data_IF_471589100762
#
_entry.id   IF_471589100762
#
_cell.length_a   1.000
_cell.length_b   1.000
_cell.length_c   1.000
_cell.angle_alpha   90.00
_cell.angle_beta   90.00
_cell.angle_gamma   90.00
#
_symmetry.space_group_name_H-M   'P 1'
#
loop_
_entity.id
_entity.type
_entity.pdbx_description
1 polymer ?
#
# COMPACT_ATOMS: atom_id res chain seq x y z
N UNK A 1 -0.58 -30.40 -4.85
CA UNK A 1 0.20 -29.05 -4.91
C UNK A 1 0.24 -29.27 -5.86
N UNK A 2 0.10 -27.91 -6.09
CA UNK A 2 0.07 -27.16 -7.94
C UNK A 2 1.57 -26.48 -7.97
N UNK A 3 2.38 -27.14 -8.96
CA UNK A 3 3.77 -25.76 -8.86
C UNK A 3 3.04 -24.65 -9.92
N UNK A 4 2.45 -23.76 -8.92
CA UNK A 4 2.59 -22.53 -9.59
C UNK A 4 3.67 -21.69 -9.39
N UNK A 5 3.62 -21.74 -11.35
CA UNK A 5 4.76 -20.86 -11.84
C UNK A 5 4.13 -19.68 -10.99
N UNK A 6 5.29 -19.37 -10.30
CA UNK A 6 5.97 -17.61 -10.00
C UNK A 6 5.35 -16.51 -10.82
N UNK A 7 3.79 -16.48 -10.61
CA UNK A 7 3.77 -14.86 -11.57
C UNK A 7 4.58 -13.71 -11.22
N UNK A 8 5.81 -13.85 -11.62
CA UNK A 8 6.94 -12.43 -11.48
C UNK A 8 6.33 -11.36 -12.19
N UNK A 9 5.37 -10.80 -11.08
CA UNK A 9 4.70 -9.57 -11.44
C UNK A 9 5.27 -8.51 -12.25
N UNK A 10 6.21 -8.29 -11.02
CA UNK A 10 7.73 -7.06 -11.10
C UNK A 10 8.14 -7.45 -12.60
N UNK A 11 8.47 -8.31 -13.03
CA UNK A 11 9.15 -8.53 -14.77
C UNK A 11 7.84 -8.00 -15.66
N UNK A 12 6.50 -8.67 -15.37
CA UNK A 12 5.52 -7.86 -16.17
C UNK A 12 5.30 -6.42 -16.07
N UNK A 13 5.50 -5.91 -15.18
CA UNK A 13 5.42 -4.27 -14.55
C UNK A 13 6.81 -3.58 -15.57
N UNK A 14 7.47 -4.37 -15.52
CA UNK A 14 9.29 -3.83 -15.91
C UNK A 14 9.10 -3.81 -17.41
N UNK A 15 8.79 -4.91 -17.86
CA UNK A 15 8.35 -5.08 -19.18
C UNK A 15 7.23 -4.21 -19.98
N UNK A 16 6.58 -4.06 -18.77
CA UNK A 16 5.04 -2.81 -19.25
C UNK A 16 5.70 -1.71 -19.29
N UNK A 17 6.48 -1.19 -18.64
CA UNK A 17 7.11 0.01 -18.90
C UNK A 17 8.05 0.50 -20.03
N UNK A 18 8.98 -0.74 -20.35
CA UNK A 18 9.72 -1.22 -21.04
C UNK A 18 8.55 -0.80 -22.44
N UNK A 19 7.77 -1.15 -22.69
CA UNK A 19 7.05 -1.36 -23.98
C UNK A 19 6.49 -0.43 -24.10
N UNK A 20 5.54 0.43 -22.83
CA UNK A 20 5.24 1.74 -22.70
C UNK A 20 5.85 2.41 -23.52
N UNK A 21 7.13 2.69 -23.21
CA UNK A 21 8.09 3.42 -23.88
C UNK A 21 8.68 3.20 -25.48
N UNK A 22 8.72 2.59 -25.82
CA UNK A 22 9.03 2.10 -27.34
C UNK A 22 7.76 2.42 -27.94
N UNK A 23 6.10 2.01 -27.09
CA UNK A 23 4.87 1.91 -28.28
C UNK A 23 5.40 3.80 -28.71
N UNK A 24 5.24 4.71 -27.12
CA UNK A 24 5.06 6.24 -26.77
C UNK A 24 6.58 6.79 -27.64
N UNK A 25 7.38 6.49 -27.87
CA UNK A 25 8.81 7.04 -28.73
C UNK A 25 8.51 7.08 -30.26
N UNK A 26 8.27 5.79 -30.46
CA UNK A 26 8.02 4.91 -32.32
C UNK A 26 6.45 4.91 -32.98
N UNK A 27 5.54 5.59 -31.87
CA UNK A 27 4.74 4.79 -32.30
C UNK A 27 3.68 6.08 -33.74
N UNK A 28 2.87 5.96 -34.57
CA UNK A 28 1.94 7.09 -34.88
C UNK A 28 0.86 7.66 -33.99
N UNK A 29 0.33 8.70 -34.21
CA UNK A 29 -0.54 9.56 -33.89
C UNK A 29 -1.77 8.06 -33.46
N UNK A 30 -2.25 7.63 -34.54
CA UNK A 30 -3.11 6.30 -34.81
C UNK A 30 -3.42 5.38 -33.50
N UNK A 31 -1.65 4.74 -33.69
CA UNK A 31 -1.82 3.70 -32.46
C UNK A 31 -2.04 5.02 -31.38
N UNK A 32 -1.52 5.89 -30.84
CA UNK A 32 -1.26 6.23 -29.50
C UNK A 32 -3.20 6.61 -29.22
N UNK A 33 -3.66 6.90 -30.49
CA UNK A 33 -5.17 7.16 -30.10
C UNK A 33 -6.04 5.78 -29.38
N UNK A 34 -5.12 4.56 -30.08
CA UNK A 34 -6.05 3.23 -29.06
C UNK A 34 -5.22 2.88 -28.23
N UNK A 35 -4.17 3.49 -27.68
CA UNK A 35 -3.37 2.96 -26.44
C UNK A 35 -4.04 3.81 -25.50
N UNK A 36 -4.63 5.17 -25.73
CA UNK A 36 -5.23 6.33 -25.01
C UNK A 36 -6.44 5.19 -24.51
N UNK A 37 -7.31 4.99 -25.62
CA UNK A 37 -8.67 4.32 -25.50
C UNK A 37 -8.61 3.32 -24.45
N UNK A 38 -6.81 2.29 -24.59
CA UNK A 38 -7.44 1.07 -23.55
C UNK A 38 -6.91 1.95 -22.19
N UNK A 39 -5.90 2.56 -21.87
CA UNK A 39 -6.16 3.46 -21.11
C UNK A 39 -6.99 3.77 -20.50
N UNK A 40 -7.82 4.32 -21.28
CA UNK A 40 -8.82 4.99 -20.52
C UNK A 40 -9.73 4.00 -20.12
N UNK A 41 -10.20 2.84 -20.56
CA UNK A 41 -10.69 1.64 -20.22
C UNK A 41 -10.41 1.19 -19.31
N UNK A 42 -8.86 0.73 -19.05
CA UNK A 42 -8.46 -0.12 -18.14
C UNK A 42 -8.93 1.02 -16.54
N UNK A 43 -8.35 1.87 -16.93
CA UNK A 43 -8.84 3.16 -15.62
C UNK A 43 -10.35 2.81 -15.03
N UNK A 44 -10.79 3.12 -16.08
CA UNK A 44 -12.77 3.00 -15.38
C UNK A 44 -13.03 1.80 -15.01
N UNK A 45 -12.12 0.28 -15.71
CA UNK A 45 -12.70 -1.00 -14.72
C UNK A 45 -12.06 -0.58 -13.52
N UNK A 46 -10.71 -0.17 -12.97
CA UNK A 46 -10.10 -0.21 -11.73
C UNK A 46 -10.67 0.53 -10.50
N UNK A 47 -10.90 2.05 -11.67
CA UNK A 47 -12.19 2.55 -10.71
C UNK A 47 -12.84 2.42 -10.33
N UNK A 48 -13.94 1.32 -10.79
CA UNK A 48 -15.24 0.88 -10.62
C UNK A 48 -15.22 -0.11 -9.40
N UNK A 49 -14.32 -0.83 -9.46
CA UNK A 49 -13.53 -1.68 -8.38
C UNK A 49 -13.40 -0.99 -6.84
N UNK A 50 -13.14 0.55 -6.90
CA UNK A 50 -12.23 1.06 -5.79
C UNK A 50 -13.39 0.90 -4.34
N UNK A 51 -14.74 1.50 -5.29
CA UNK A 51 -15.66 1.30 -3.64
C UNK A 51 -16.36 0.22 -3.07
N UNK A 52 -16.42 -0.78 -4.20
CA UNK A 52 -16.08 -2.38 -3.61
C UNK A 52 -15.34 -2.88 -2.72
N UNK A 53 -13.59 -3.07 -2.99
CA UNK A 53 -12.80 -2.97 -2.50
C UNK A 53 -12.84 -2.38 -1.16
N UNK A 54 -12.86 -1.04 -1.20
CA UNK A 54 -13.17 -0.57 0.34
C UNK A 54 -14.10 -1.37 1.13
N UNK A 55 -15.22 -1.43 0.42
CA UNK A 55 -16.46 -2.02 1.28
C UNK A 55 -15.52 -3.60 1.63
N UNK A 56 -15.75 -4.40 0.76
CA UNK A 56 -15.04 -5.85 0.93
C UNK A 56 -14.06 -5.87 1.78
N UNK A 57 -12.98 -4.93 2.46
CA UNK A 57 -11.79 -4.73 2.97
C UNK A 57 -11.95 -4.10 4.15
N UNK A 58 -12.56 -2.82 4.62
CA UNK A 58 -12.76 -2.26 5.73
C UNK A 58 -14.06 -2.69 6.73
N UNK A 59 -15.21 -3.14 6.46
CA UNK A 59 -16.08 -3.74 7.02
C UNK A 59 -16.13 -5.06 7.60
N UNK A 60 -15.24 -5.85 6.82
CA UNK A 60 -14.91 -7.30 7.61
C UNK A 60 -13.72 -7.01 8.38
N UNK A 61 -13.23 -5.88 8.37
CA UNK A 61 -11.76 -5.98 9.24
C UNK A 61 -12.14 -4.80 10.15
N UNK A 62 -13.28 -4.31 10.44
CA UNK A 62 -14.07 -3.72 11.61
C UNK A 62 -14.58 -4.75 12.76
N UNK A 63 -15.73 -6.03 11.81
CA UNK A 63 -16.30 -6.72 12.40
C UNK A 63 -15.48 -7.63 13.52
N UNK A 64 -14.17 -7.92 12.81
CA UNK A 64 -13.30 -8.30 13.36
C UNK A 64 -12.54 -7.92 14.83
N UNK A 65 -12.48 -6.66 14.90
CA UNK A 65 -12.23 -5.81 16.04
C UNK A 65 -13.06 -6.24 17.16
N UNK A 66 -13.68 -7.15 17.86
CA UNK A 66 -15.26 -7.12 18.27
C UNK A 66 -14.48 -6.94 19.87
N UNK A 67 -15.89 -6.91 20.63
CA UNK A 67 -15.47 -6.32 22.19
C UNK A 67 -15.15 -7.56 23.12
N UNK A 68 -14.78 -8.40 22.41
CA UNK A 68 -14.57 -9.89 23.02
C UNK A 68 -12.57 -10.23 22.87
N UNK A 69 -12.07 -9.04 22.02
CA UNK A 69 -11.05 -9.45 21.68
C UNK A 69 -10.09 -9.03 22.60
N UNK A 70 -9.08 -10.32 23.23
CA UNK A 70 -7.99 -9.94 24.27
C UNK A 70 -7.21 -8.70 24.19
N UNK A 71 -7.10 -8.08 25.40
CA UNK A 71 -6.22 -7.15 25.08
C UNK A 71 -5.30 -7.12 24.41
N UNK A 72 -4.15 -8.13 23.82
CA UNK A 72 -3.09 -8.38 23.21
C UNK A 72 -3.54 -8.12 21.72
N UNK A 73 -4.90 -8.45 21.47
CA UNK A 73 -5.35 -7.85 20.26
C UNK A 73 -5.54 -6.34 19.67
N UNK A 74 -6.36 -6.10 21.34
CA UNK A 74 -6.20 -4.55 20.69
C UNK A 74 -5.05 -3.35 20.68
N UNK A 75 -4.07 -4.22 21.52
CA UNK A 75 -2.76 -3.56 21.92
C UNK A 75 -2.07 -3.79 20.67
N UNK A 76 -1.92 -4.76 19.68
CA UNK A 76 -1.54 -5.14 17.99
C UNK A 76 -2.27 -4.44 17.59
N UNK A 77 -3.33 -3.97 17.69
CA UNK A 77 -4.26 -3.32 16.23
C UNK A 77 -3.72 -1.55 16.61
N UNK A 78 -3.76 -1.24 17.74
CA UNK A 78 -3.49 0.28 18.46
C UNK A 78 -1.50 0.47 17.79
N UNK A 79 -0.72 -0.22 18.24
CA UNK A 79 0.87 -0.30 17.49
C UNK A 79 0.30 -0.52 15.96
N UNK A 80 -0.23 -1.01 15.45
CA UNK A 80 -0.09 -1.27 13.96
C UNK A 80 -0.62 0.40 13.43
N UNK A 81 -1.95 0.78 14.15
CA UNK A 81 -2.27 1.73 13.38
C UNK A 81 -1.46 3.34 13.87
N UNK A 82 -0.51 3.47 14.82
CA UNK A 82 0.11 4.67 15.64
C UNK A 82 1.33 4.34 14.71
N UNK A 83 1.62 3.16 14.07
CA UNK A 83 3.24 2.91 13.47
C UNK A 83 3.09 3.27 11.77
N UNK A 84 1.97 2.77 11.32
CA UNK A 84 1.39 3.43 10.05
C UNK A 84 1.03 4.47 10.17
N UNK A 85 0.53 5.03 10.94
CA UNK A 85 0.39 6.77 11.10
C UNK A 85 1.50 7.12 11.16
N UNK A 86 2.65 7.11 12.08
CA UNK A 86 3.89 7.81 12.25
C UNK A 86 4.65 7.58 11.10
N UNK A 87 5.06 6.52 10.42
CA UNK A 87 5.48 6.26 9.05
C UNK A 87 5.01 7.10 7.76
N UNK A 88 3.63 7.29 7.80
CA UNK A 88 2.64 8.73 7.41
C UNK A 88 3.46 10.22 7.27
N UNK A 89 3.02 10.40 8.65
CA UNK A 89 3.36 11.68 9.12
C UNK A 89 5.08 11.71 8.78
N UNK A 90 5.80 10.94 9.79
CA UNK A 90 7.39 10.86 9.02
C UNK A 90 7.80 11.20 7.56
N UNK A 91 7.08 10.41 6.55
CA UNK A 91 7.21 10.70 4.81
C UNK A 91 6.42 11.64 4.25
N UNK A 92 5.37 12.24 5.27
CA UNK A 92 4.67 13.49 4.74
C UNK A 92 5.62 14.84 5.12
N UNK A 93 6.50 14.61 6.30
CA UNK A 93 7.57 15.74 6.71
C UNK A 93 8.61 15.78 5.59
N UNK A 94 9.09 14.41 5.68
CA UNK A 94 10.38 14.28 4.30
C UNK A 94 9.93 15.08 3.00
N UNK A 95 8.38 14.42 2.49
CA UNK A 95 8.09 15.23 1.27
C UNK A 95 8.50 16.60 1.44
N UNK A 96 7.65 16.88 2.31
CA UNK A 96 8.04 19.01 2.26
C UNK A 96 9.05 19.47 2.46
N UNK A 97 10.18 18.73 3.36
CA UNK A 97 11.25 18.86 2.75
C UNK A 97 12.34 18.46 2.09
N UNK A 98 12.38 17.05 1.21
CA UNK A 98 12.69 16.89 0.35
C UNK A 98 12.61 17.18 -1.27
N UNK A 99 11.13 17.51 -1.38
CA UNK A 99 10.50 17.54 -2.89
C UNK A 99 10.85 18.80 -3.37
N UNK A 100 10.81 19.95 -2.65
CA UNK A 100 11.53 21.21 -3.42
C UNK A 100 12.88 21.35 -3.72
N UNK A 101 13.87 20.49 -3.02
CA UNK A 101 15.13 20.66 -3.39
C UNK A 101 15.36 19.51 -4.26
N UNK A 102 14.71 18.82 -4.98
CA UNK A 102 14.60 18.26 -5.93
C UNK A 102 14.56 18.89 -7.30
N UNK A 103 14.52 20.06 -7.51
CA UNK A 103 13.95 21.08 -8.73
C UNK A 103 13.17 20.03 -9.74
N UNK A 104 12.04 19.21 -9.44
CA UNK A 104 11.16 19.20 -9.89
C UNK A 104 10.48 19.66 -11.12
N UNK A 105 10.90 19.96 -12.83
CA UNK A 105 10.54 20.69 -13.94
C UNK A 105 8.99 20.23 -13.65
N UNK A 106 8.26 20.75 -13.59
CA UNK A 106 6.82 21.07 -14.07
C UNK A 106 6.75 20.90 -15.27
N UNK A 107 5.73 20.26 -15.91
CA UNK A 107 5.89 19.20 -17.19
C UNK A 107 4.93 20.44 -18.07
N UNK A 108 4.80 21.46 -17.63
CA UNK A 108 3.96 22.95 -18.43
C UNK A 108 3.98 23.19 -19.96
N UNK A 109 5.76 22.99 -20.31
CA UNK A 109 6.31 23.82 -21.27
C UNK A 109 6.59 22.64 -22.30
N UNK A 110 6.09 22.87 -23.50
CA UNK A 110 6.51 22.18 -25.04
C UNK A 110 6.04 20.41 -24.70
N UNK A 111 5.63 20.00 -24.23
CA UNK A 111 4.92 18.84 -24.73
C UNK A 111 3.83 18.53 -25.58
N UNK A 112 4.21 17.28 -26.49
CA UNK A 112 2.84 16.86 -27.75
C UNK A 112 1.75 16.60 -27.15
N UNK A 113 0.22 17.94 -27.54
CA UNK A 113 -0.74 17.03 -27.66
C UNK A 113 -0.96 15.69 -27.97
N UNK A 114 -1.59 15.17 -26.94
CA UNK A 114 -2.27 13.43 -26.92
C UNK A 114 -3.40 13.76 -28.07
N UNK A 115 -3.20 12.40 -29.35
CA UNK A 115 -4.23 12.36 -29.92
C UNK A 115 -5.68 12.22 -29.41
N UNK A 116 -6.70 12.19 -30.36
CA UNK A 116 -8.06 11.55 -29.58
C UNK A 116 -7.72 10.37 -29.52
N UNK A 117 -8.81 10.20 -28.22
CA UNK A 117 -9.35 8.48 -28.04
C UNK A 117 -10.09 8.01 -29.06
N UNK A 118 -10.23 7.09 -29.52
CA UNK A 118 -11.85 6.41 -30.35
C UNK A 118 -12.64 6.19 -29.83
N UNK A 119 -12.55 5.63 -28.57
CA UNK A 119 -14.27 6.06 -28.13
C UNK A 119 -13.71 5.68 -26.52
N UNK A 120 -15.27 6.68 -25.56
CA UNK A 120 -15.01 6.86 -24.44
C UNK A 120 -16.09 5.88 -23.81
N UNK A 121 -15.83 4.97 -23.57
CA UNK A 121 -16.50 3.37 -22.07
C UNK A 121 -16.63 4.32 -21.31
N UNK A 122 -17.61 4.87 -20.41
CA UNK A 122 -17.97 5.41 -19.28
C UNK A 122 -18.51 4.20 -18.30
N UNK A 123 -17.68 3.75 -17.50
CA UNK A 123 -18.20 2.95 -16.24
C UNK A 123 -18.16 3.68 -15.07
N UNK A 124 -19.44 4.27 -14.55
CA UNK A 124 -19.48 4.73 -13.18
C UNK A 124 -19.11 4.19 -12.13
N UNK A 125 -18.44 4.11 -10.95
CA UNK A 125 -18.86 3.64 -9.97
C UNK A 125 -20.00 3.20 -9.51
N UNK A 126 -20.26 2.53 -8.78
CA UNK A 126 -21.72 2.33 -7.86
C UNK A 126 -21.90 2.92 -6.85
N UNK A 127 -21.08 3.18 -5.90
CA UNK A 127 -20.62 4.42 -4.64
C UNK A 127 -19.49 5.26 -5.11
N UNK A 128 -19.84 6.20 -4.48
CA UNK A 128 -18.28 7.32 -3.98
C UNK A 128 -17.80 6.94 -3.43
N UNK A 129 -16.25 7.04 -3.42
CA UNK A 129 -15.32 6.55 -2.62
C UNK A 129 -15.49 6.76 -0.88
N UNK A 130 -16.16 7.97 -0.63
CA UNK A 130 -16.41 8.49 0.12
C UNK A 130 -17.59 7.64 1.11
N UNK A 131 -18.77 7.71 0.04
CA UNK A 131 -20.08 6.73 0.31
C UNK A 131 -19.90 5.15 0.86
N UNK A 132 -18.64 4.65 0.25
CA UNK A 132 -18.35 3.48 0.40
C UNK A 132 -17.57 3.42 1.78
N UNK A 133 -16.55 4.40 2.36
CA UNK A 133 -16.02 4.36 3.44
C UNK A 133 -16.88 4.02 5.02
N UNK A 134 -17.84 5.64 4.47
CA UNK A 134 -18.79 5.37 5.69
C UNK A 134 -19.51 4.22 5.59
N UNK A 135 -20.51 3.84 4.40
CA UNK A 135 -21.24 2.66 4.82
C UNK A 135 -19.81 1.48 5.04
N UNK A 136 -19.13 1.05 5.02
CA UNK A 136 -17.74 0.24 5.42
C UNK A 136 -18.19 0.18 7.09
N UNK A 137 -17.74 1.29 7.48
CA UNK A 137 -17.29 2.12 8.92
C UNK A 137 -18.88 1.36 9.72
N UNK A 138 -20.16 2.25 9.07
CA UNK A 138 -21.07 1.80 9.69
C UNK A 138 -22.04 0.99 9.70
N UNK A 139 -21.57 -0.01 8.66
CA UNK A 139 -21.79 -1.27 8.45
C UNK A 139 -20.91 -2.16 9.31
N UNK A 140 -19.72 -2.16 9.68
CA UNK A 140 -18.90 -3.05 10.68
C UNK A 140 -19.41 -2.95 11.86
N UNK A 141 -19.14 -1.30 12.47
CA UNK A 141 -19.97 -1.24 13.81
C UNK A 141 -21.46 -1.46 13.98
N UNK A 142 -22.19 -1.72 12.94
CA UNK A 142 -24.02 -1.85 13.55
C UNK A 142 -23.44 -4.03 13.38
N UNK A 143 -22.75 -4.53 12.94
CA UNK A 143 -22.46 -6.00 13.05
C UNK A 143 -22.28 -6.39 14.13
N UNK A 144 -21.28 -4.82 14.32
CA UNK A 144 -20.64 -5.76 15.84
C UNK A 144 -21.29 -5.08 17.05
N UNK A 145 -22.28 -4.14 16.74
CA UNK A 145 -23.23 -3.73 17.96
C UNK A 145 -24.10 -4.46 18.29
N UNK A 146 -24.82 -5.47 16.98
CA UNK A 146 -25.72 -6.28 16.92
C UNK A 146 -25.15 -7.58 17.09
N UNK A 147 -24.55 -7.90 16.79
CA UNK A 147 -23.86 -9.33 17.45
C UNK A 147 -23.91 -10.10 16.14
N UNK A 148 -24.28 -9.81 14.83
CA UNK A 148 -25.11 -10.46 14.00
C UNK A 148 -24.03 -11.17 13.05
N UNK A 149 -24.04 -12.28 13.31
CA UNK A 149 -23.35 -13.73 12.72
C UNK A 149 -23.15 -13.94 11.23
N UNK A 150 -24.62 -13.99 11.21
CA UNK A 150 -24.53 -14.32 9.86
C UNK A 150 -24.19 -13.41 8.76
N UNK A 151 -24.51 -12.05 9.08
CA UNK A 151 -23.54 -10.74 8.49
C UNK A 151 -22.52 -11.01 8.31
N UNK A 152 -21.67 -10.92 9.51
CA UNK A 152 -20.15 -10.90 9.74
C UNK A 152 -19.54 -11.83 8.37
N UNK A 153 -20.07 -13.37 8.65
CA UNK A 153 -19.99 -14.37 7.59
C UNK A 153 -20.23 -14.13 6.54
N UNK A 154 -21.17 -13.82 5.99
CA UNK A 154 -21.46 -12.93 4.39
C UNK A 154 -20.38 -11.87 4.10
N UNK A 155 -19.91 -11.14 4.80
CA UNK A 155 -18.72 -9.99 4.89
C UNK A 155 -17.75 -10.36 4.51
N UNK A 156 -17.38 -11.76 5.27
CA UNK A 156 -16.32 -12.30 5.26
C UNK A 156 -15.95 -13.38 3.74
N UNK A 157 -17.60 -13.81 3.31
CA UNK A 157 -17.90 -14.34 1.86
C UNK A 157 -17.38 -12.98 0.70
N UNK A 158 -17.92 -11.87 1.20
CA UNK A 158 -17.88 -11.03 0.03
C UNK A 158 -16.36 -10.57 -0.15
N UNK A 159 -15.74 -10.64 1.26
CA UNK A 159 -14.08 -10.32 1.08
C UNK A 159 -12.99 -11.15 -0.06
N UNK A 160 -13.36 -11.66 0.32
CA UNK A 160 -12.91 -13.67 -0.48
C UNK A 160 -13.58 -13.45 -2.41
N UNK A 161 -14.91 -13.08 -2.47
CA UNK A 161 -15.22 -11.97 -3.72
C UNK A 161 -14.26 -11.31 -4.29
N UNK A 162 -14.10 -10.17 -3.20
CA UNK A 162 -13.45 -9.14 -4.09
C UNK A 162 -11.73 -9.50 -4.24
N UNK A 163 -11.59 -10.44 -3.31
CA UNK A 163 -9.72 -10.49 -4.09
C UNK A 163 -9.69 -11.69 -4.93
N UNK A 164 -10.80 -12.39 -4.98
CA UNK A 164 -10.74 -12.73 -6.44
C UNK A 164 -11.09 -12.00 -7.09
N UNK A 165 -11.79 -10.91 -7.60
CA UNK A 165 -11.50 -10.23 -8.50
C UNK A 165 -10.48 -9.18 -8.72
N UNK A 166 -9.72 -9.06 -7.68
CA UNK A 166 -8.65 -8.24 -7.66
C UNK A 166 -7.32 -9.43 -8.18
N UNK A 167 -7.74 -10.75 -7.85
CA UNK A 167 -6.42 -10.88 -8.52
C UNK A 167 -6.79 -11.75 -9.76
N UNK A 168 -7.38 -11.95 -10.64
CA UNK A 168 -8.06 -12.57 -11.57
C UNK A 168 -8.17 -11.56 -12.19
N UNK A 169 -8.72 -10.42 -11.96
CA UNK A 169 -8.93 -8.91 -12.97
C UNK A 169 -7.69 -8.12 -12.91
N UNK A 170 -8.21 -6.98 -11.85
CA UNK A 170 -6.64 -5.66 -11.73
C UNK A 170 -5.98 -6.37 -11.52
N UNK A 171 -5.02 -7.25 -11.04
CA UNK A 171 -3.58 -7.35 -10.70
C UNK A 171 -2.96 -7.74 -12.62
N UNK A 172 -3.95 -8.80 -13.17
CA UNK A 172 -3.83 -9.25 -14.39
C UNK A 172 -3.86 -8.19 -15.87
N UNK A 173 -4.97 -7.01 -15.71
CA UNK A 173 -4.77 -5.75 -16.06
C UNK A 173 -3.79 -4.07 -15.91
N UNK A 174 -3.08 -4.76 -14.67
CA UNK A 174 -1.88 -3.89 -14.29
C UNK A 174 -1.04 -3.23 -15.34
N UNK A 175 -0.35 -4.67 -15.93
CA UNK A 175 0.86 -4.51 -17.46
C UNK A 175 0.06 -3.40 -18.44
N UNK A 176 -1.08 -3.53 -18.58
CA UNK A 176 -1.14 -3.38 -19.59
C UNK A 176 -1.51 -1.53 -19.44
N UNK A 177 -2.48 -1.26 -18.47
CA UNK A 177 -1.97 -0.07 -17.85
C UNK A 177 -1.05 0.53 -17.77
N UNK A 178 -0.21 0.43 -17.27
CA UNK A 178 1.27 0.77 -17.24
C UNK A 178 1.51 0.51 -18.37
N UNK A 179 1.77 -0.16 -19.33
CA UNK A 179 2.20 0.28 -20.87
C UNK A 179 1.62 1.31 -21.45
N UNK A 180 0.28 1.18 -21.57
CA UNK A 180 -0.18 2.38 -22.25
C UNK A 180 -0.28 3.62 -21.25
N UNK A 181 -0.33 3.88 -19.97
CA UNK A 181 0.33 5.10 -19.36
C UNK A 181 1.76 5.47 -19.99
N UNK A 182 2.69 4.63 -19.56
CA UNK A 182 3.93 5.24 -20.10
C UNK A 182 4.17 4.97 -21.83
N UNK A 183 3.27 4.61 -22.68
CA UNK A 183 3.19 4.89 -23.74
C UNK A 183 2.87 6.26 -24.01
N UNK A 184 1.49 6.57 -23.72
CA UNK A 184 1.11 7.80 -23.48
C UNK A 184 2.49 9.40 -22.91
N UNK A 185 2.71 8.78 -21.71
CA UNK A 185 3.95 9.57 -21.29
C UNK A 185 5.15 9.91 -22.21
N UNK A 186 5.41 8.61 -22.43
CA UNK A 186 6.70 9.18 -23.48
C UNK A 186 6.52 9.60 -24.88
N UNK A 187 5.15 9.32 -25.95
CA UNK A 187 4.99 10.47 -26.55
C UNK A 187 4.30 12.01 -26.89
N UNK A 188 4.12 12.16 -25.03
CA UNK A 188 4.15 13.89 -24.69
C UNK A 188 5.63 14.17 -24.46
N UNK A 189 6.45 13.29 -24.69
CA UNK A 189 7.73 13.60 -24.06
C UNK A 189 7.96 14.29 -22.65
N UNK A 190 7.30 13.69 -21.26
CA UNK A 190 7.17 14.07 -20.37
C UNK A 190 8.16 13.23 -19.69
N UNK A 191 8.34 11.84 -20.15
CA UNK A 191 9.16 10.73 -19.35
C UNK A 191 10.50 11.01 -19.23
N UNK A 192 10.99 11.70 -20.70
CA UNK A 192 12.43 11.63 -20.30
C UNK A 192 13.05 12.59 -19.25
N UNK A 193 12.26 13.60 -19.21
CA UNK A 193 12.36 14.63 -17.86
C UNK A 193 11.79 13.88 -16.73
N UNK A 194 10.88 13.16 -16.40
CA UNK A 194 10.49 12.33 -15.03
C UNK A 194 11.26 11.25 -14.59
N UNK A 195 11.49 10.42 -15.63
CA UNK A 195 12.26 9.14 -14.97
C UNK A 195 13.40 9.37 -13.96
N UNK A 196 14.07 10.17 -14.37
CA UNK A 196 15.27 10.46 -13.22
C UNK A 196 14.90 10.84 -11.78
N UNK A 197 13.35 11.87 -12.03
CA UNK A 197 13.11 12.44 -10.74
C UNK A 197 12.54 11.18 -10.10
N UNK A 198 11.86 10.68 -10.58
CA UNK A 198 11.56 9.25 -10.32
C UNK A 198 12.33 8.33 -9.27
N UNK A 199 13.18 7.94 -10.42
CA UNK A 199 14.54 7.26 -9.90
C UNK A 199 15.23 7.87 -8.36
N UNK A 200 15.49 9.19 -7.99
CA UNK A 200 15.82 9.61 -6.89
C UNK A 200 14.73 9.87 -5.94
N UNK A 201 13.90 9.60 -6.31
CA UNK A 201 12.52 9.35 -5.19
C UNK A 201 12.35 7.78 -4.75
N UNK A 202 12.80 7.14 -5.64
CA UNK A 202 12.57 5.62 -5.14
C UNK A 202 13.57 5.16 -4.13
N UNK A 203 15.18 5.71 -4.32
CA UNK A 203 16.07 5.71 -3.52
C UNK A 203 15.51 6.94 -2.07
N UNK A 204 15.16 7.67 -2.05
CA UNK A 204 14.82 8.68 -1.07
C UNK A 204 13.89 7.64 0.19
N UNK A 205 12.94 6.97 -0.67
CA UNK A 205 11.81 6.24 -0.25
C UNK A 205 12.15 5.14 0.79
N UNK A 206 13.30 4.78 0.02
CA UNK A 206 14.15 3.09 0.21
C UNK A 206 14.74 3.86 1.66
N UNK A 207 15.68 4.61 1.73
CA UNK A 207 16.26 5.61 2.81
C UNK A 207 15.54 5.68 4.37
N UNK A 208 13.99 6.39 3.61
CA UNK A 208 12.97 6.47 4.53
C UNK A 208 12.53 5.08 5.50
N UNK A 209 12.52 3.98 4.79
CA UNK A 209 12.26 2.76 4.91
C UNK A 209 12.80 2.35 6.09
N UNK A 210 14.43 2.33 5.73
CA UNK A 210 15.38 1.84 6.93
C UNK A 210 15.67 2.68 8.20
N UNK A 211 15.26 3.99 8.16
CA UNK A 211 14.92 5.07 9.08
C UNK A 211 14.06 4.72 9.84
N UNK A 212 12.73 4.25 8.98
CA UNK A 212 11.77 4.35 10.25
C UNK A 212 11.84 3.04 10.86
N UNK A 213 11.90 2.00 10.04
CA UNK A 213 12.63 0.51 10.62
C UNK A 213 13.61 0.40 11.65
N UNK A 214 14.66 1.57 12.04
CA UNK A 214 15.34 1.70 12.85
C UNK A 214 14.69 2.52 13.68
N UNK A 215 13.97 3.19 13.55
CA UNK A 215 13.40 3.94 14.63
C UNK A 215 12.07 2.81 15.94
N UNK A 216 11.33 1.79 15.32
CA UNK A 216 10.23 1.43 15.31
C UNK A 216 11.08 0.22 15.95
N UNK A 217 12.25 -0.37 15.77
CA UNK A 217 13.16 -1.21 15.89
C UNK A 217 14.03 -1.22 17.85
N UNK A 218 14.34 0.51 17.66
CA UNK A 218 14.91 1.33 18.50
C UNK A 218 13.66 1.29 19.64
N UNK A 219 12.38 1.82 19.08
CA UNK A 219 10.98 1.16 20.18
C UNK A 219 11.04 0.06 20.79
N UNK A 220 11.39 -1.07 19.92
CA UNK A 220 11.06 -2.06 20.23
C UNK A 220 11.60 -2.92 21.53
N UNK A 221 13.09 -2.37 21.16
CA UNK A 221 14.52 -2.51 21.90
C UNK A 221 13.55 -1.90 24.22
N UNK A 222 13.85 -0.55 23.43
CA UNK A 222 13.44 0.02 24.67
C UNK A 222 12.66 -0.47 25.41
N UNK A 223 11.34 -0.94 24.99
CA UNK A 223 10.08 -1.35 25.56
C UNK A 223 10.55 -2.96 25.86
N UNK A 224 11.24 -3.79 25.21
CA UNK A 224 11.41 -5.36 25.50
C UNK A 224 12.27 -5.76 26.53
N UNK A 225 13.00 -4.72 26.20
CA UNK A 225 14.90 -4.26 26.97
C UNK A 225 15.19 -5.74 26.37
N UNK A 226 15.17 -6.30 25.03
CA UNK A 226 15.78 -6.91 24.06
C UNK A 226 16.59 -6.66 22.95
N UNK A 227 17.77 -7.17 22.92
CA UNK A 227 18.53 -6.57 21.68
C UNK A 227 17.72 -6.89 20.22
N UNK A 228 17.41 -5.45 19.84
CA UNK A 228 16.42 -5.21 18.82
C UNK A 228 17.56 -6.03 17.66
N UNK A 229 18.51 -5.75 17.55
CA UNK A 229 19.74 -6.42 16.40
C UNK A 229 19.68 -7.91 15.84
N UNK A 230 19.24 -8.57 17.39
CA UNK A 230 19.09 -9.99 17.22
C UNK A 230 18.01 -10.50 16.10
N UNK A 231 16.70 -9.93 16.61
CA UNK A 231 15.85 -10.07 15.64
C UNK A 231 15.75 -9.34 14.40
N UNK A 232 16.12 -8.22 14.53
CA UNK A 232 16.38 -7.32 13.06
C UNK A 232 17.80 -8.57 11.88
N UNK A 233 18.58 -9.01 12.46
CA UNK A 233 19.52 -9.68 11.46
C UNK A 233 18.57 -10.68 11.15
N UNK A 234 17.86 -11.68 11.79
CA UNK A 234 17.45 -12.83 11.99
C UNK A 234 16.15 -12.97 10.66
N UNK A 235 15.71 -11.22 10.13
CA UNK A 235 14.66 -10.69 9.17
C UNK A 235 15.32 -11.27 7.75
N UNK A 236 16.72 -10.98 8.04
CA UNK A 236 16.90 -10.98 6.18
C UNK A 236 16.75 -11.96 5.38
N UNK A 237 15.97 -13.15 5.36
CA UNK A 237 15.13 -14.13 4.48
C UNK A 237 14.10 -13.26 4.62
N UNK A 238 13.64 -13.30 5.26
CA UNK A 238 11.79 -12.73 5.33
C UNK A 238 11.65 -11.34 4.53
N UNK A 239 12.89 -10.12 4.83
CA UNK A 239 12.88 -9.13 3.90
C UNK A 239 12.79 -9.37 2.51
N UNK A 240 14.15 -10.09 2.02
CA UNK A 240 14.24 -11.11 0.55
C UNK A 240 13.37 -12.04 -0.33
N UNK A 241 12.37 -12.42 0.96
CA UNK A 241 11.32 -13.55 0.38
C UNK A 241 10.14 -12.07 0.34
N UNK A 242 9.72 -11.09 1.00
CA UNK A 242 8.80 -9.72 0.09
C UNK A 242 8.64 -9.11 -0.59
N UNK A 243 10.69 -9.44 -0.99
CA UNK A 243 10.93 -8.23 -2.26
C UNK A 243 10.17 -9.03 -3.68
N UNK A 244 10.70 -10.60 -3.34
CA UNK A 244 10.27 -11.60 -4.31
C UNK A 244 8.49 -11.58 -4.57
N UNK A 245 8.02 -11.46 -3.71
CA UNK A 245 6.53 -11.87 -3.56
C UNK A 245 5.83 -10.83 -3.42
N UNK A 246 6.00 -9.81 -3.16
CA UNK A 246 4.96 -8.59 -3.19
C UNK A 246 4.06 -8.61 -2.00
N UNK A 247 4.36 -9.93 -1.56
CA UNK A 247 3.00 -10.07 -0.31
C UNK A 247 3.09 -10.43 1.05
N UNK A 248 2.91 -9.08 1.97
CA UNK A 248 3.03 -10.07 3.57
C UNK A 248 2.88 -11.15 3.73
N UNK A 249 1.30 -12.02 3.20
CA UNK A 249 0.90 -12.96 3.41
C UNK A 249 0.82 -14.23 2.91
N UNK A 250 2.02 -13.72 1.98
CA UNK A 250 2.84 -14.92 1.38
C UNK A 250 4.70 -15.27 1.75
N UNK A 251 4.63 -14.32 2.59
CA UNK A 251 5.92 -14.04 3.24
C UNK A 251 5.77 -14.09 4.48
N UNK A 252 4.80 -14.79 5.07
CA UNK A 252 4.25 -15.12 6.61
C UNK A 252 5.15 -16.76 7.15
N UNK A 253 4.95 -17.44 6.01
CA UNK A 253 6.06 -18.89 7.14
C UNK A 253 7.21 -18.50 7.09
N UNK A 254 8.12 -17.57 6.13
CA UNK A 254 9.20 -17.17 6.36
C UNK A 254 9.41 -16.13 7.32
N UNK A 255 8.91 -15.09 7.80
CA UNK A 255 8.97 -14.04 8.82
C UNK A 255 8.42 -14.78 10.33
N UNK A 256 7.53 -15.86 10.21
CA UNK A 256 7.22 -16.73 11.48
C UNK A 256 8.74 -17.31 11.73
N UNK A 257 9.43 -18.06 11.02
CA UNK A 257 10.52 -18.89 10.98
C UNK A 257 11.79 -18.17 11.71
N UNK A 258 11.77 -16.35 11.07
CA UNK A 258 12.78 -15.81 11.28
C UNK A 258 12.72 -15.11 12.55
N UNK A 259 11.64 -14.82 13.21
CA UNK A 259 11.04 -14.51 14.58
C UNK A 259 11.34 -15.87 15.69
N UNK A 260 10.52 -16.92 15.35
CA UNK A 260 11.23 -17.77 15.91
C UNK A 260 12.97 -18.18 16.53
N UNK A 261 13.73 -18.41 15.20
CA UNK A 261 15.00 -18.55 14.70
C UNK A 261 15.82 -17.43 16.29
N UNK A 262 15.42 -16.26 16.07
CA UNK A 262 16.28 -15.18 16.49
C UNK A 262 15.95 -15.42 17.99
N UNK A 263 14.98 -15.98 18.89
CA UNK A 263 15.29 -16.21 19.85
C UNK A 263 14.23 -15.53 20.98
N UNK A 264 14.15 -13.87 20.25
CA UNK A 264 13.84 -12.68 21.10
C UNK A 264 12.48 -12.43 21.42
N UNK A 265 12.35 -13.04 21.07
CA UNK A 265 10.44 -13.06 21.14
C UNK A 265 9.49 -14.58 22.19
N UNK A 266 9.09 -14.22 22.61
CA UNK A 266 8.18 -15.47 23.32
C UNK A 266 7.19 -16.29 22.19
N UNK A 267 7.07 -17.40 22.17
CA UNK A 267 6.42 -18.18 21.00
C UNK A 267 5.31 -17.67 20.61
N UNK A 268 4.50 -17.59 21.95
CA UNK A 268 2.75 -17.53 21.45
C UNK A 268 2.45 -15.85 21.33
N UNK A 269 3.34 -14.79 21.90
CA UNK A 269 3.62 -13.77 21.07
C UNK A 269 4.10 -13.62 19.57
N UNK A 270 4.76 -14.35 19.38
CA UNK A 270 5.36 -14.77 17.67
C UNK A 270 4.03 -15.45 16.89
N UNK A 271 3.69 -16.17 17.26
CA UNK A 271 2.61 -16.88 16.78
C UNK A 271 1.68 -16.30 16.72
N UNK A 272 1.50 -15.27 17.34
CA UNK A 272 0.20 -13.98 17.24
C UNK A 272 0.43 -12.99 16.68
N UNK A 273 1.30 -12.21 16.99
CA UNK A 273 1.64 -10.81 16.41
C UNK A 273 2.01 -10.50 14.88
N UNK A 274 3.09 -12.07 14.25
CA UNK A 274 3.85 -12.09 13.05
C UNK A 274 2.28 -11.94 11.96
N UNK A 275 1.18 -13.09 12.34
CA UNK A 275 0.49 -13.33 11.17
C UNK A 275 -0.62 -11.96 11.29
N UNK A 276 -0.48 -11.29 12.63
CA UNK A 276 -1.59 -10.43 12.29
C UNK A 276 -1.16 -8.83 11.76
N UNK A 277 -0.08 -8.86 12.23
CA UNK A 277 1.00 -7.53 11.60
C UNK A 277 0.83 -7.69 10.01
N UNK A 278 1.15 -8.92 9.52
CA UNK A 278 1.33 -9.55 7.90
C UNK A 278 -0.39 -9.09 7.10
N UNK A 279 -1.18 -8.92 8.09
CA UNK A 279 -2.73 -8.42 7.51
C UNK A 279 -2.87 -6.72 8.25
N UNK A 280 -2.58 -6.54 8.93
CA UNK A 280 -3.34 -4.91 9.52
C UNK A 280 -2.13 -3.78 9.51
N UNK A 281 -0.48 -4.14 9.65
CA UNK A 281 0.47 -3.35 9.88
C UNK A 281 0.99 -3.18 8.20
N UNK A 282 0.67 -1.97 7.39
CA UNK A 282 1.44 -1.63 5.98
C UNK A 282 2.02 -0.50 6.22
N UNK A 283 3.03 -0.21 7.54
CA UNK A 283 4.22 1.11 7.32
C UNK A 283 4.68 0.91 6.92
N UNK A 284 6.09 0.68 5.47
CA UNK A 284 6.34 0.69 4.91
C UNK A 284 5.61 0.68 3.45
N UNK A 285 4.25 0.09 2.93
CA UNK A 285 3.41 0.97 2.06
C UNK A 285 2.72 2.00 2.17
N UNK A 286 2.81 2.56 3.39
CA UNK A 286 2.03 3.61 3.51
C UNK A 286 2.84 4.93 3.60
N UNK A 287 4.44 4.63 4.30
CA UNK A 287 5.34 5.74 4.04
C UNK A 287 5.59 6.00 2.56
N UNK A 288 5.71 4.31 1.57
CA UNK A 288 5.80 4.77 0.20
C UNK A 288 4.66 5.98 -0.27
N UNK A 289 3.66 5.48 -0.20
CA UNK A 289 2.48 6.11 -1.03
C UNK A 289 2.49 7.11 -0.42
N UNK A 290 2.39 7.91 0.68
CA UNK A 290 2.50 9.51 1.28
C UNK A 290 3.71 10.08 0.58
N UNK A 291 5.13 9.27 0.40
CA UNK A 291 5.78 10.22 -0.83
C UNK A 291 6.06 10.65 -2.20
N UNK A 292 4.96 9.59 -2.50
CA UNK A 292 4.70 9.36 -4.47
C UNK A 292 3.63 10.18 -5.06
N UNK A 293 2.48 10.35 -3.27
CA UNK A 293 1.62 11.51 -3.99
C UNK A 293 1.57 12.75 -3.90
N UNK A 294 2.56 13.04 -2.64
CA UNK A 294 3.35 14.60 -2.84
C UNK A 294 4.07 14.84 -3.99
N UNK A 295 5.19 13.87 -4.45
CA UNK A 295 5.59 13.65 -5.51
C UNK A 295 4.73 13.77 -7.07
N UNK A 296 4.27 12.83 -7.49
CA UNK A 296 3.03 13.31 -7.80
C UNK A 296 2.44 14.65 -8.62
N UNK A 297 1.76 14.88 -7.17
CA UNK A 297 1.54 16.21 -7.49
C UNK A 297 1.96 17.20 -7.94
N UNK A 298 3.51 17.54 -7.19
CA UNK A 298 4.91 18.15 -7.50
C UNK A 298 5.01 18.13 -8.93
N UNK A 299 5.11 16.96 -9.86
CA UNK A 299 5.28 16.65 -10.92
C UNK A 299 4.07 16.94 -11.91
N UNK A 300 2.92 16.54 -12.05
CA UNK A 300 1.88 16.83 -12.65
C UNK A 300 1.13 18.26 -12.05
N UNK A 301 0.98 18.76 -11.08
CA UNK A 301 0.22 19.98 -11.03
C UNK A 301 1.01 21.37 -10.36
N UNK A 302 2.18 21.13 -10.16
CA UNK A 302 3.35 21.98 -10.02
C UNK A 302 3.20 22.53 -8.41
N UNK A 303 2.25 22.00 -7.57
CA UNK A 303 2.26 22.33 -6.10
C UNK A 303 2.33 20.77 -5.31
N UNK A 304 2.48 21.35 -4.41
CA UNK A 304 3.11 20.08 -2.92
C UNK A 304 1.58 20.65 -2.66
N UNK A 305 0.62 19.42 -2.36
CA UNK A 305 -1.16 19.28 -1.49
C UNK A 305 -0.69 19.93 0.33
N UNK A 306 -1.98 20.93 0.39
CA UNK A 306 -1.92 21.82 1.87
C UNK A 306 -1.43 20.92 2.88
N UNK A 307 -1.06 21.27 3.85
CA UNK A 307 -0.67 20.47 5.28
C UNK A 307 -1.94 20.07 5.95
N UNK A 308 -3.29 20.82 5.57
CA UNK A 308 -4.20 20.31 6.11
C UNK A 308 -4.78 19.25 4.89
N UNK A 309 -5.25 19.23 3.72
CA UNK A 309 -4.68 18.07 2.99
C UNK A 309 -4.50 17.24 3.36
N UNK A 310 -2.79 17.22 3.52
CA UNK A 310 -2.07 16.09 3.51
C UNK A 310 -2.17 15.02 5.15
N UNK A 311 -2.85 15.76 5.77
CA UNK A 311 -2.76 15.67 7.28
C UNK A 311 -4.22 14.67 7.67
N UNK A 312 -5.37 15.24 6.49
CA UNK A 312 -6.69 14.17 6.32
C UNK A 312 -6.00 13.00 5.57
N UNK A 313 -5.80 13.10 4.51
CA UNK A 313 -5.24 11.88 3.50
C UNK A 313 -4.00 10.78 4.52
N UNK A 314 -3.17 11.42 5.32
CA UNK A 314 -2.63 10.41 6.66
C UNK A 314 -3.46 9.72 6.91
N UNK A 315 -4.19 10.65 7.91
CA UNK A 315 -4.91 10.07 9.42
C UNK A 315 -6.08 9.19 8.44
N UNK A 316 -6.59 9.15 7.31
CA UNK A 316 -7.66 8.45 6.46
C UNK A 316 -6.72 6.84 5.76
N UNK A 317 -5.48 7.41 5.20
CA UNK A 317 -5.03 6.01 4.72
C UNK A 317 -4.38 5.34 5.69
N UNK A 318 -4.08 5.68 7.19
CA UNK A 318 -3.68 5.23 8.78
C UNK A 318 -5.16 4.27 8.76
N UNK A 319 -6.40 4.39 8.19
CA UNK A 319 -7.64 3.19 8.52
C UNK A 319 -7.39 2.40 7.33
N UNK A 320 -7.46 3.35 5.91
CA UNK A 320 -7.48 2.15 4.82
C UNK A 320 -6.61 0.71 4.95
N UNK A 321 -4.94 1.29 5.96
CA UNK A 321 -3.93 0.32 5.78
C UNK A 321 -4.11 -1.15 6.81
N UNK A 322 -5.23 -0.73 8.00
CA UNK A 322 -5.89 -1.49 8.63
C UNK A 322 -6.73 -2.65 7.84
N UNK A 323 -7.43 -2.45 6.87
CA UNK A 323 -8.44 -2.92 5.91
C UNK A 323 -7.52 -3.60 4.80
N UNK A 324 -6.81 -2.72 4.15
CA UNK A 324 -5.67 -3.24 2.88
C UNK A 324 -5.64 -4.64 3.01
N UNK A 325 -5.50 -5.78 1.75
CA UNK A 325 -5.01 -6.77 1.54
C UNK A 325 -3.44 -7.18 1.38
N UNK A 326 -2.69 -7.59 1.93
CA UNK A 326 -1.43 -7.84 1.88
C UNK A 326 -1.25 -8.54 0.47
N UNK A 327 -2.01 -7.88 -0.31
CA UNK A 327 -1.13 -8.43 -1.40
C UNK A 327 -0.64 -7.17 -2.57
N UNK A 328 -0.19 -7.89 -3.37
CA UNK A 328 1.00 -6.65 -4.35
C UNK A 328 -0.18 -5.11 -5.04
N UNK A 329 0.19 -4.00 -4.37
CA UNK A 329 -0.72 -2.89 -4.90
C UNK A 329 -1.71 -2.90 -3.53
N UNK A 330 -1.85 -3.79 -2.31
CA UNK A 330 -3.21 -3.85 -1.81
C UNK A 330 -3.12 -2.56 -1.51
N UNK A 331 -2.49 -1.78 -0.65
CA UNK A 331 -2.63 -0.46 -0.01
C UNK A 331 -3.05 0.74 -0.77
N UNK A 332 -2.02 0.76 -2.23
CA UNK A 332 -2.54 2.27 -3.28
C UNK A 332 -3.92 1.83 -3.80
N UNK A 333 -4.45 0.40 -4.20
CA UNK A 333 -5.61 -0.04 -4.82
C UNK A 333 -6.77 0.59 -3.56
N UNK A 334 -6.61 0.06 -2.31
CA UNK A 334 -7.26 0.86 -0.88
C UNK A 334 -7.60 2.09 -1.19
N UNK A 335 -6.69 2.78 -1.29
CA UNK A 335 -6.97 4.36 -1.16
C UNK A 335 -6.87 5.25 -2.33
N UNK A 336 -6.95 4.52 -3.07
CA UNK A 336 -7.34 5.11 -5.10
C UNK A 336 -8.19 6.67 -4.31
N UNK A 337 -9.38 5.92 -4.28
CA UNK A 337 -10.66 6.76 -3.01
C UNK A 337 -9.82 8.33 -2.59
N UNK A 338 -9.18 8.22 -1.87
CA UNK A 338 -8.50 9.14 -0.95
C UNK A 338 -7.87 9.91 -1.69
N UNK A 339 -6.74 9.14 -2.63
CA UNK A 339 -6.48 10.32 -3.62
C UNK A 339 -7.55 10.95 -4.43
N UNK A 340 -8.03 10.63 -4.74
CA UNK A 340 -8.71 10.86 -6.08
C UNK A 340 -9.73 12.16 -5.45
N UNK A 341 -10.42 11.75 -4.00
CA UNK A 341 -11.59 12.83 -3.22
C UNK A 341 -10.37 13.54 -2.42
N UNK A 342 -9.53 13.35 -1.90
CA UNK A 342 -8.94 14.75 -0.62
C UNK A 342 -8.25 15.04 -1.60
N UNK A 343 -7.07 14.59 -2.48
CA UNK A 343 -5.68 15.00 -3.48
C UNK A 343 -5.89 15.92 -4.47
N UNK A 344 -7.67 15.55 -4.90
CA UNK A 344 -7.78 15.89 -5.88
C UNK A 344 -7.07 15.32 -7.49
N UNK A 345 -7.07 13.69 -7.50
CA UNK A 345 -6.59 13.38 -8.43
C UNK A 345 -6.78 13.04 -10.11
N UNK A 346 -6.60 13.63 -11.28
CA UNK A 346 -7.50 13.00 -12.28
C UNK A 346 -7.07 11.70 -12.50
N UNK A 347 -7.35 10.93 -13.74
CA UNK A 347 -7.15 9.71 -14.25
C UNK A 347 -5.65 9.58 -14.12
N UNK A 348 -4.87 10.75 -14.77
CA UNK A 348 -3.46 10.83 -14.94
C UNK A 348 -2.80 10.57 -13.66
N UNK A 349 -3.11 11.24 -12.85
CA UNK A 349 -2.51 11.51 -10.99
C UNK A 349 -3.03 9.52 -11.00
N UNK A 350 -3.53 9.15 -11.00
CA UNK A 350 -4.24 8.24 -10.66
C UNK A 350 -2.92 7.04 -11.44
N UNK A 351 -3.28 7.33 -12.42
CA UNK A 351 -2.49 6.33 -13.40
C UNK A 351 -1.07 6.23 -13.06
N UNK A 352 -0.55 7.63 -13.04
CA UNK A 352 1.17 7.43 -12.64
C UNK A 352 1.30 6.99 -11.32
N UNK A 353 0.38 7.61 -10.18
CA UNK A 353 0.57 6.63 -8.70
C UNK A 353 0.55 5.32 -8.65
N UNK A 354 -0.45 4.61 -9.36
CA UNK A 354 -0.33 3.07 -9.37
C UNK A 354 0.70 2.67 -9.93
N UNK A 355 0.97 3.48 -11.43
CA UNK A 355 2.89 3.06 -11.82
C UNK A 355 3.52 2.90 -10.82
N UNK A 356 4.02 3.96 -10.54
CA UNK A 356 5.11 4.19 -9.54
C UNK A 356 5.06 2.99 -8.23
N UNK A 357 3.95 3.35 -7.76
CA UNK A 357 3.91 2.56 -6.65
C UNK A 357 4.27 0.76 -6.74
N UNK A 358 3.50 -0.02 -7.95
CA UNK A 358 3.60 -1.00 -8.62
C UNK A 358 5.15 -1.37 -8.33
N UNK A 359 5.61 -0.39 -9.44
CA UNK A 359 7.12 -0.63 -9.12
C UNK A 359 8.29 -0.65 -8.27
N UNK A 360 7.53 0.06 -7.13
CA UNK A 360 8.11 -0.34 -5.80
C UNK A 360 7.58 -1.18 -4.62
N UNK A 361 6.46 -1.16 -4.75
CA UNK A 361 5.79 -2.52 -3.55
C UNK A 361 6.46 -3.37 -2.88
N UNK A 362 7.48 -3.93 -3.93
CA UNK A 362 8.34 -4.71 -3.44
C UNK A 362 8.75 -4.49 -2.18
N UNK A 363 9.66 -3.05 -2.45
CA UNK A 363 10.69 -2.66 -1.03
C UNK A 363 9.48 -2.28 0.07
N UNK A 364 8.16 -1.74 -0.05
CA UNK A 364 7.22 -1.41 0.61
C UNK A 364 6.78 -2.62 1.70
N UNK A 365 6.59 -4.06 0.70
CA UNK A 365 5.93 -4.93 1.25
C UNK A 365 7.65 -5.42 2.31
N UNK A 366 8.37 -5.39 1.76
CA UNK A 366 9.74 -5.82 2.75
C UNK A 366 9.73 -5.26 4.36
N UNK A 367 9.61 -3.36 4.06
CA UNK A 367 9.90 -3.13 5.40
C UNK A 367 8.24 -3.11 5.74
N UNK A 368 7.12 -3.46 5.98
CA UNK A 368 6.00 -3.77 6.33
C UNK A 368 6.03 -5.04 7.35
N UNK A 369 6.84 -6.27 6.56
CA UNK A 369 7.08 -7.67 6.94
C UNK A 369 8.08 -7.27 8.14
N UNK A 370 9.11 -6.68 7.64
CA UNK A 370 10.37 -6.36 9.18
C UNK A 370 9.73 -5.87 10.02
N UNK A 371 9.10 -4.50 9.73
CA UNK A 371 8.21 -3.48 10.95
C UNK A 371 7.35 -4.15 11.92
N UNK A 372 6.71 -5.64 11.30
CA UNK A 372 5.68 -6.81 12.22
C UNK A 372 6.88 -7.51 12.75
N UNK A 373 8.02 -7.64 12.51
CA UNK A 373 8.87 -8.13 13.97
C UNK A 373 9.01 -7.08 14.73
N UNK A 374 9.30 -5.81 14.30
CA UNK A 374 9.19 -4.74 15.43
C UNK A 374 8.04 -4.20 16.24
N UNK A 375 6.77 -4.59 15.65
CA UNK A 375 5.66 -4.72 16.66
C UNK A 375 5.73 -5.64 17.75
N UNK A 376 5.95 -6.92 17.11
CA UNK A 376 5.81 -7.88 17.64
C UNK A 376 6.71 -7.73 19.06
N UNK A 377 8.14 -7.31 18.96
CA UNK A 377 9.12 -7.09 19.99
C UNK A 377 8.46 -6.02 20.73
N UNK A 378 7.93 -5.07 20.78
CA UNK A 378 7.15 -4.07 21.17
C UNK A 378 6.03 -4.73 22.40
N UNK A 379 5.20 -6.00 21.42
CA UNK A 379 4.04 -6.18 22.01
C UNK A 379 4.58 -7.36 23.38
N UNK A 380 5.59 -7.76 22.97
CA UNK A 380 6.63 -9.00 23.78
C UNK A 380 6.87 -8.00 25.37
N UNK A 381 7.45 -6.95 24.90
CA UNK A 381 7.66 -5.94 26.09
C UNK A 381 6.67 -5.99 27.55
N UNK A 382 5.62 -5.76 26.70
CA UNK A 382 4.06 -5.18 27.12
C UNK A 382 3.98 -6.05 27.86
N UNK A 383 3.49 -7.35 27.19
CA UNK A 383 2.85 -8.31 28.22
C UNK A 383 3.68 -9.47 28.74
N UNK A 384 5.39 -9.34 28.71
CA UNK A 384 6.36 -10.22 29.73
C UNK A 384 6.22 -9.50 30.90
N UNK A 385 5.89 -7.97 31.19
CA UNK A 385 5.70 -7.43 32.19
C UNK A 385 4.86 -7.72 32.94
N UNK A 386 3.33 -7.71 32.37
CA UNK A 386 2.08 -8.43 32.96
C UNK A 386 2.29 -9.81 33.34
N UNK A 387 2.86 -10.87 33.19
CA UNK A 387 3.02 -11.84 33.55
C UNK A 387 4.33 -12.03 35.05
N UNK A 388 4.67 -11.39 34.70
CA UNK A 388 6.05 -11.20 36.05
C UNK A 388 5.47 -10.34 37.50
N UNK A 389 4.25 -9.43 36.70
CA UNK A 389 3.49 -8.96 38.04
C UNK A 389 2.56 -9.50 38.40
N UNK A 390 1.76 -10.60 37.53
CA UNK A 390 0.95 -11.60 37.97
C UNK A 390 1.62 -12.91 39.29
N UNK A 391 2.41 -12.91 38.88
CA UNK A 391 3.72 -14.46 39.55
C UNK A 391 3.81 -13.76 41.36
N UNK A 392 3.57 -11.99 41.18
CA UNK A 392 3.85 -11.50 42.81
C UNK A 392 2.88 -11.22 43.24
N UNK A 393 1.73 -11.49 43.06
CA UNK A 393 0.59 -11.39 43.42
C UNK A 393 -0.48 -12.88 43.94
#
# INVERSE_FOLDING_TARGET
MSNEKKDNLILKLIFGVIAGLIIGLFSSESVIGIVQTIKFILGQIISFTVPLIILGFIAPAITKMKSNASKMLITMLILAYLSSLGAAIFSMLSGYMIIPLLNILTVADGLKTLPPMLFKLNIPPVLSVMSALVLALFLGLAIVWTNSKKLEAALDEFNNVILSIVYRIIIPILPFFITSTFATLAYEGSITKQLPVFLKVVIIVLVGHFIWLSILYSIGGAVSKQNPLTLLKAYGPAYLTAIGTMSSAATLPVALSCAKKSQALDEDIANFAIPLGATVHLCGSVLTEVFFVMTVSQVLYGTLPSVGTMVLFVVLLGIFAIGAPGVPGGTVMASLGIISSVLGFDDTGIALMLTIFALQDSFGTACNVVGDGALALILNGIFKKDKVLQKQN
#
